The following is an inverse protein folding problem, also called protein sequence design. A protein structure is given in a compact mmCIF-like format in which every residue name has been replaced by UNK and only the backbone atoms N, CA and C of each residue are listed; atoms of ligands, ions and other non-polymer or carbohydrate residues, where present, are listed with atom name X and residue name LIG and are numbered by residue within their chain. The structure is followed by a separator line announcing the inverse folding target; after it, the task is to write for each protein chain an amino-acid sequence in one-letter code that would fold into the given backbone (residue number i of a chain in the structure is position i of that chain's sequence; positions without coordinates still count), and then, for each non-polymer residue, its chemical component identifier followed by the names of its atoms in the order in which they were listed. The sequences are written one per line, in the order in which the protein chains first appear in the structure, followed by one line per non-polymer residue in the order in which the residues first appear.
data_IF_165789221077
#
_entry.id   IF_165789221077
#
_cell.length_a   1.000
_cell.length_b   1.000
_cell.length_c   1.000
_cell.angle_alpha   90.00
_cell.angle_beta   90.00
_cell.angle_gamma   90.00
#
_symmetry.space_group_name_H-M   'P 1'
#
loop_
_entity.id
_entity.type
_entity.pdbx_description
1 polymer ?
#
# COMPACT_ATOMS: atom_id res chain seq x y z
N UNK A 1 5.26 12.49 8.21
CA UNK A 1 5.64 10.82 7.15
C UNK A 1 3.80 10.63 7.92
N UNK A 2 3.50 10.20 9.05
CA UNK A 2 2.50 9.50 9.75
C UNK A 2 1.56 10.33 9.03
N UNK A 3 1.04 11.34 8.95
CA UNK A 3 -0.10 12.38 8.87
C UNK A 3 -0.26 12.19 6.85
N UNK A 4 0.90 11.70 6.18
CA UNK A 4 0.59 11.79 4.75
C UNK A 4 -0.27 10.60 4.48
N UNK A 5 0.73 9.40 4.84
CA UNK A 5 0.04 7.94 4.67
C UNK A 5 -1.39 7.84 5.61
N UNK A 6 -1.43 8.36 6.22
CA UNK A 6 -3.31 8.30 6.55
C UNK A 6 -4.47 9.15 6.08
N UNK A 7 -3.99 9.90 5.35
CA UNK A 7 -5.13 10.46 4.31
C UNK A 7 -5.09 9.58 3.59
N UNK A 8 -4.01 8.75 2.66
CA UNK A 8 -3.79 8.01 1.22
C UNK A 8 -4.93 6.59 2.20
N UNK A 9 -4.69 6.32 3.40
CA UNK A 9 -5.06 4.87 3.80
C UNK A 9 -7.04 5.07 3.36
N UNK A 10 -7.27 5.97 4.17
CA UNK A 10 -8.89 6.30 4.48
C UNK A 10 -9.26 6.40 2.75
N UNK A 11 -8.69 6.84 1.98
CA UNK A 11 -9.70 6.72 0.65
C UNK A 11 -9.43 5.53 0.02
N UNK A 12 -8.97 4.58 0.27
CA UNK A 12 -8.41 3.11 -0.39
C UNK A 12 -9.39 2.49 0.36
N UNK A 13 -9.83 2.75 1.65
CA UNK A 13 -10.27 1.48 2.23
C UNK A 13 -11.96 1.63 2.10
N UNK A 14 -12.12 2.67 1.46
CA UNK A 14 -14.10 3.25 1.40
C UNK A 14 -14.58 2.78 0.17
N UNK A 15 -13.17 2.22 -1.29
CA UNK A 15 -13.56 1.75 -2.38
C UNK A 15 -13.81 0.57 -2.64
N UNK A 16 -12.98 -0.53 -1.51
CA UNK A 16 -13.13 -2.06 -1.09
C UNK A 16 -14.61 -2.16 -0.90
N UNK A 17 -15.59 -1.33 -0.22
CA UNK A 17 -16.71 -1.25 0.03
C UNK A 17 -17.80 -1.90 -0.97
N UNK A 18 -17.21 -1.60 -2.68
CA UNK A 18 -18.26 -1.32 -3.56
C UNK A 18 -18.13 -2.90 -4.20
N UNK A 19 -17.00 -3.91 -4.12
CA UNK A 19 -16.80 -4.72 -4.65
C UNK A 19 -17.51 -5.94 -4.01
N UNK A 20 -18.90 -6.41 -4.23
CA UNK A 20 -19.34 -7.42 -3.82
C UNK A 20 -19.30 -8.91 -4.51
N UNK A 21 -19.54 -9.84 -3.81
CA UNK A 21 -20.30 -11.02 -4.76
C UNK A 21 -19.83 -12.33 -4.27
N UNK A 22 -19.01 -12.91 -3.98
CA UNK A 22 -18.05 -14.05 -3.54
C UNK A 22 -17.97 -14.61 -2.02
N UNK A 23 -18.14 -15.73 -1.19
CA UNK A 23 -17.60 -16.11 -0.17
C UNK A 23 -16.76 -15.66 0.66
N UNK A 24 -15.52 -15.16 -0.48
CA UNK A 24 -14.42 -14.88 -0.12
C UNK A 24 -14.24 -13.06 0.52
N UNK A 25 -15.24 -12.61 -0.11
CA UNK A 25 -15.38 -11.18 -0.25
C UNK A 25 -16.16 -10.83 0.98
N UNK A 26 -17.04 -11.54 2.00
CA UNK A 26 -17.41 -11.17 3.27
C UNK A 26 -16.44 -11.37 4.06
N UNK A 27 -15.44 -12.98 4.62
CA UNK A 27 -14.25 -12.64 5.30
C UNK A 27 -13.36 -12.04 4.79
N UNK A 28 -13.05 -11.32 4.04
CA UNK A 28 -11.54 -10.45 3.07
C UNK A 28 -12.41 -8.64 3.99
N UNK A 29 -13.33 -8.48 3.95
CA UNK A 29 -13.94 -7.23 4.01
C UNK A 29 -14.22 -7.39 6.31
N UNK A 30 -14.48 -8.62 6.91
CA UNK A 30 -14.09 -8.07 8.41
C UNK A 30 -13.22 -8.24 8.49
N UNK A 31 -11.91 -9.05 8.09
CA UNK A 31 -10.50 -9.17 8.53
C UNK A 31 -9.84 -7.72 8.28
N UNK A 32 -10.36 -6.85 6.71
CA UNK A 32 -10.08 -5.73 6.58
C UNK A 32 -10.40 -4.68 7.68
N UNK A 33 -11.59 -4.55 8.10
CA UNK A 33 -12.12 -4.18 9.19
C UNK A 33 -11.27 -4.01 10.71
N UNK A 34 -11.14 -5.42 11.09
CA UNK A 34 -9.83 -5.72 11.98
C UNK A 34 -8.57 -4.68 11.81
N UNK A 35 -8.36 -5.30 10.42
CA UNK A 35 -6.99 -4.61 10.74
C UNK A 35 -7.24 -3.52 10.83
N UNK A 36 -8.06 -2.44 10.09
CA UNK A 36 -8.36 -1.26 9.84
C UNK A 36 -8.19 -0.46 11.74
N UNK A 37 -8.44 -1.26 12.22
CA UNK A 37 -8.76 -0.70 13.87
C UNK A 37 -7.52 -1.08 14.45
N UNK A 38 -6.66 -1.73 13.77
CA UNK A 38 -5.17 -2.39 14.47
C UNK A 38 -4.40 -1.13 13.94
N UNK A 39 -4.92 -0.64 12.33
CA UNK A 39 -4.14 0.19 11.78
C UNK A 39 -3.79 1.43 12.49
N UNK A 40 -5.38 1.82 12.89
CA UNK A 40 -5.32 3.43 13.80
C UNK A 40 -4.77 3.00 14.69
N UNK A 41 -4.94 2.08 15.47
CA UNK A 41 -4.06 2.16 17.09
C UNK A 41 -2.72 1.84 16.91
N UNK A 42 -1.95 1.65 15.59
CA UNK A 42 -0.49 1.45 14.97
C UNK A 42 -0.60 2.89 15.21
N UNK A 43 -0.96 3.80 14.65
CA UNK A 43 -0.42 5.60 14.45
C UNK A 43 -0.71 6.10 15.71
N UNK A 44 -2.02 5.99 16.91
CA UNK A 44 -2.12 6.44 17.83
C UNK A 44 -0.36 6.42 18.78
N UNK A 45 0.07 5.13 18.99
CA UNK A 45 0.90 4.29 19.80
C UNK A 45 2.14 4.50 19.15
N UNK A 46 2.47 5.28 17.53
CA UNK A 46 3.54 5.50 17.08
C UNK A 46 4.01 4.06 16.97
N UNK A 47 3.39 3.37 16.49
CA UNK A 47 3.80 1.35 16.39
C UNK A 47 4.23 1.27 14.96
N UNK A 48 5.47 1.96 14.88
CA UNK A 48 5.90 1.67 12.95
C UNK A 48 5.95 0.16 12.71
N UNK A 49 6.28 -0.57 13.55
CA UNK A 49 5.95 -2.37 12.61
C UNK A 49 4.94 -2.84 12.16
N UNK A 50 4.06 -2.41 13.66
CA UNK A 50 2.68 -3.22 13.46
C UNK A 50 1.75 -2.16 12.30
N UNK A 51 2.12 -0.54 11.85
CA UNK A 51 1.81 -0.30 10.82
C UNK A 51 2.13 -0.42 9.75
N UNK A 52 3.49 -1.16 9.57
CA UNK A 52 3.94 -2.06 8.23
C UNK A 52 3.32 -2.75 8.18
N UNK A 53 3.06 -3.69 8.68
CA UNK A 53 2.59 -5.34 9.10
C UNK A 53 0.90 -5.19 8.33
N UNK A 54 0.26 -3.84 9.19
CA UNK A 54 -1.56 -3.93 8.82
C UNK A 54 -1.04 -3.42 7.43
N UNK A 55 0.02 -3.09 6.54
CA UNK A 55 -0.23 -2.25 5.27
C UNK A 55 -0.09 -3.24 4.44
N UNK A 56 0.92 -4.57 4.40
CA UNK A 56 1.54 -5.23 3.99
C UNK A 56 0.78 -6.37 3.76
N UNK A 57 0.05 -6.80 5.19
CA UNK A 57 -1.51 -7.68 5.40
C UNK A 57 -2.73 -7.45 4.41
N UNK A 58 -2.83 -6.20 4.37
CA UNK A 58 -3.86 -5.11 3.80
C UNK A 58 -3.72 -5.44 2.20
N UNK A 59 -2.76 -5.50 1.79
CA UNK A 59 -2.39 -5.86 0.23
C UNK A 59 -2.77 -7.38 0.38
N UNK A 60 -2.27 -8.54 0.53
CA UNK A 60 -2.73 -9.96 0.97
C UNK A 60 -4.39 -10.15 0.79
N UNK A 61 -4.72 -9.30 1.71
CA UNK A 61 -6.52 -9.51 1.57
C UNK A 61 -6.84 -8.45 0.71
N UNK A 62 -6.31 -7.76 -0.09
CA UNK A 62 -6.42 -7.04 -1.56
C UNK A 62 -6.93 -8.04 -2.49
N UNK A 63 -5.73 -9.19 -2.44
CA UNK A 63 -5.59 -10.11 -3.64
C UNK A 63 -6.57 -10.88 -3.53
N UNK A 64 -6.29 -11.65 -2.21
CA UNK A 64 -7.30 -12.85 -1.63
C UNK A 64 -9.13 -12.53 -2.27
N UNK A 65 -9.35 -10.97 -2.01
CA UNK A 65 -10.86 -10.66 -2.07
C UNK A 65 -10.57 -10.39 -3.77
N UNK A 66 -10.18 -10.51 -4.40
CA UNK A 66 -10.21 -9.71 -5.80
C UNK A 66 -8.43 -10.43 -6.59
N UNK A 67 -8.83 -11.21 -7.03
CA UNK A 67 -7.12 -11.17 -7.72
C UNK A 67 -6.94 -10.60 -8.84
N UNK A 68 -7.33 -9.56 -9.60
CA UNK A 68 -7.06 -8.97 -10.72
C UNK A 68 -6.63 -7.76 -10.03
N UNK A 69 -6.64 -7.67 -8.86
CA UNK A 69 -6.13 -6.66 -8.01
C UNK A 69 -4.56 -6.49 -8.43
N UNK A 70 -3.83 -7.58 -8.27
CA UNK A 70 -2.33 -7.91 -8.88
C UNK A 70 -2.10 -8.59 -10.13
N UNK A 71 -1.19 -8.59 -10.00
CA UNK A 71 -0.52 -9.76 -11.13
C UNK A 71 1.02 -10.14 -11.15
N UNK A 72 1.60 -10.85 -11.97
CA UNK A 72 3.00 -11.54 -11.78
C UNK A 72 4.46 -9.79 -11.76
N UNK A 73 3.73 -8.99 -12.30
CA UNK A 73 4.51 -7.95 -12.39
C UNK A 73 4.56 -6.90 -11.33
N UNK A 74 3.46 -6.69 -10.48
CA UNK A 74 2.86 -5.99 -9.67
C UNK A 74 3.98 -6.57 -8.38
N UNK A 75 3.30 -7.94 -8.45
CA UNK A 75 4.17 -8.91 -7.12
C UNK A 75 5.82 -8.64 -7.49
N UNK A 76 6.14 -8.42 -8.28
CA UNK A 76 7.41 -8.65 -7.88
C UNK A 76 8.59 -7.51 -7.95
N UNK A 77 7.69 -6.28 -8.38
CA UNK A 77 7.66 -5.07 -7.89
C UNK A 77 7.65 -4.97 -6.39
N UNK A 78 6.39 -5.41 -5.99
CA UNK A 78 6.48 -4.91 -4.68
C UNK A 78 7.50 -6.00 -3.96
N UNK A 79 7.59 -7.34 -4.18
CA UNK A 79 8.67 -8.07 -3.61
C UNK A 79 10.10 -7.56 -3.53
N UNK A 80 10.49 -6.86 -4.34
CA UNK A 80 12.08 -6.14 -5.00
C UNK A 80 11.62 -4.66 -3.74
N UNK A 81 10.60 -4.34 -3.82
CA UNK A 81 10.95 -3.34 -3.01
C UNK A 81 10.91 -3.17 -1.28
N UNK A 82 10.09 -4.49 -1.36
CA UNK A 82 9.98 -4.77 0.24
C UNK A 82 11.62 -5.42 0.64
N UNK A 83 12.49 -6.04 -0.01
CA UNK A 83 14.05 -6.34 0.06
C UNK A 83 14.41 -5.14 0.24
N UNK A 84 14.47 -4.20 -0.57
CA UNK A 84 15.27 -3.00 -1.09
C UNK A 84 15.16 -2.21 -0.47
N UNK A 85 13.70 -1.19 -0.58
CA UNK A 85 14.04 0.55 -0.36
C UNK A 85 12.63 0.57 0.46
N UNK A 86 11.86 -0.56 0.70
CA UNK A 86 10.50 -0.25 1.55
C UNK A 86 10.35 -1.35 2.92
N UNK A 87 9.77 -0.87 3.53
CA UNK A 87 8.87 -1.76 4.31
C UNK A 87 7.84 -2.26 4.45
N UNK A 88 6.82 -1.46 3.80
CA UNK A 88 5.73 -1.68 3.09
C UNK A 88 5.09 -1.25 1.89
N UNK A 89 4.20 -2.33 1.30
CA UNK A 89 3.98 -1.54 -0.08
C UNK A 89 2.18 -2.68 -0.20
N UNK A 90 1.09 -1.48 -0.85
CA UNK A 90 0.05 -2.01 -1.29
C UNK A 90 -0.24 -0.98 -2.86
N UNK A 91 -1.01 -1.76 -3.35
CA UNK A 91 -1.56 -1.33 -4.88
C UNK A 91 -2.55 0.37 -4.51
N UNK A 92 -2.50 1.30 -5.63
CA UNK A 92 -3.77 2.36 -5.16
C UNK A 92 -4.67 2.08 -6.21
N UNK A 93 -5.70 2.25 -5.73
CA UNK A 93 -6.87 2.39 -6.35
C UNK A 93 -7.39 0.65 -6.82
N UNK A 94 -8.20 0.82 -7.55
CA UNK A 94 -8.83 -0.97 -8.19
C UNK A 94 -7.58 -1.86 -8.41
N UNK A 95 -6.60 -1.94 -8.33
CA UNK A 95 -5.32 -2.59 -8.85
C UNK A 95 -5.53 -3.08 -10.26
N UNK A 96 -4.28 -3.97 -10.75
CA UNK A 96 -4.47 -4.67 -11.79
C UNK A 96 -3.11 -3.47 -12.86
N UNK A 97 -2.99 -2.45 -12.07
CA UNK A 97 -1.79 -1.49 -12.64
C UNK A 97 -2.64 -0.09 -12.03
N UNK A 98 -1.58 1.28 -12.49
CA UNK A 98 -1.65 2.34 -12.08
C UNK A 98 -0.14 2.88 -11.05
N UNK A 99 -0.87 3.01 -9.64
CA UNK A 99 0.17 3.15 -8.84
C UNK A 99 0.39 2.04 -7.73
N UNK A 100 1.69 1.71 -7.20
CA UNK A 100 2.24 1.12 -6.04
C UNK A 100 2.71 2.21 -5.11
N UNK A 101 1.51 1.91 -3.62
CA UNK A 101 2.50 2.49 -2.71
C UNK A 101 2.99 1.94 -1.84
N UNK A 102 4.34 2.42 -1.54
CA UNK A 102 5.65 2.16 -0.25
C UNK A 102 5.77 2.99 0.73
N UNK A 103 5.70 2.73 1.74
CA UNK A 103 6.27 3.29 2.93
C UNK A 103 8.32 2.61 2.73
N UNK A 104 8.83 3.97 2.85
CA UNK A 104 10.50 3.57 2.67
C UNK A 104 10.66 3.71 3.72
N UNK A 105 12.24 2.39 3.84
CA UNK A 105 12.52 2.32 4.95
C UNK A 105 13.70 3.68 5.11
N UNK A 106 14.25 3.71 6.31
CA UNK A 106 14.48 4.76 7.26
C UNK A 106 15.70 5.29 6.18
N UNK A 107 15.74 6.48 5.72
CA UNK A 107 16.76 6.92 5.29
C UNK A 107 17.18 6.64 3.59
N UNK A 108 16.28 6.06 3.19
CA UNK A 108 16.12 5.71 1.39
C UNK A 108 15.24 6.85 1.01
N UNK A 109 15.79 7.29 -0.11
CA UNK A 109 15.49 8.84 -0.77
C UNK A 109 14.31 8.53 -1.68
N UNK A 110 14.24 9.52 -2.68
CA UNK A 110 13.27 9.09 -4.07
C UNK A 110 14.02 9.61 -4.75
N UNK A 111 15.35 9.67 -5.02
CA UNK A 111 16.25 9.16 -6.36
C UNK A 111 16.49 8.25 -5.99
N UNK A 112 16.74 7.44 -4.91
CA UNK A 112 17.43 6.00 -5.00
C UNK A 112 16.41 4.80 -4.89
N UNK A 113 15.10 5.15 -4.85
CA UNK A 113 13.85 4.47 -5.41
C UNK A 113 13.89 4.56 -7.23
N UNK A 114 13.94 6.11 -7.55
CA UNK A 114 13.90 5.83 -9.05
C UNK A 114 15.11 5.12 -9.76
N UNK A 115 16.33 5.30 -8.93
CA UNK A 115 17.41 4.67 -9.57
C UNK A 115 17.16 2.98 -9.24
N UNK A 116 17.00 2.53 -8.37
CA UNK A 116 16.16 1.05 -7.88
C UNK A 116 15.55 0.77 -9.04
N UNK A 117 14.14 1.44 -9.16
CA UNK A 117 13.18 1.28 -10.33
C UNK A 117 13.55 0.88 -11.51
N UNK A 118 14.57 2.33 -12.08
CA UNK A 118 15.72 2.45 -13.29
C UNK A 118 16.44 1.15 -13.66
N UNK A 119 16.83 0.54 -12.28
CA UNK A 119 17.79 -0.50 -12.91
C UNK A 119 16.90 -2.02 -13.04
N UNK A 120 16.28 -2.14 -12.08
CA UNK A 120 15.62 -3.40 -11.93
C UNK A 120 14.34 -3.53 -12.33
N UNK A 121 13.42 -2.65 -12.86
CA UNK A 121 12.07 -2.59 -13.43
C UNK A 121 12.16 -1.77 -14.83
N UNK A 122 12.89 -1.62 -15.70
CA UNK A 122 13.18 -0.29 -16.65
C UNK A 122 11.91 -0.21 -17.70
N UNK A 123 11.02 -1.51 -17.48
CA UNK A 123 9.73 -1.04 -18.10
C UNK A 123 8.79 -0.47 -17.35
N UNK A 124 9.17 0.00 -16.02
CA UNK A 124 8.17 0.73 -15.56
C UNK A 124 8.48 2.13 -15.49
N UNK A 125 7.54 2.88 -16.34
CA UNK A 125 7.73 4.10 -16.08
C UNK A 125 7.53 4.87 -15.06
N UNK A 126 8.95 5.20 -13.86
CA UNK A 126 8.50 5.19 -12.53
C UNK A 126 8.37 7.28 -12.70
N UNK A 127 7.50 7.74 -12.27
CA UNK A 127 7.36 8.96 -11.44
C UNK A 127 6.63 8.54 -9.70
N UNK A 128 8.08 8.70 -9.06
CA UNK A 128 7.92 8.29 -7.97
C UNK A 128 7.87 9.92 -7.64
N UNK A 129 7.06 10.27 -6.70
CA UNK A 129 6.52 11.13 -6.32
C UNK A 129 6.09 11.06 -4.67
N UNK A 130 6.68 11.82 -4.11
CA UNK A 130 6.45 11.69 -2.47
C UNK A 130 5.07 12.45 -2.35
N UNK A 131 4.09 11.82 -1.43
CA UNK A 131 2.90 12.00 -1.13
C UNK A 131 3.07 13.41 -0.02
N UNK A 132 3.00 14.22 -0.56
CA UNK A 132 2.42 15.81 0.37
C UNK A 132 1.37 16.09 1.16
N UNK A 133 0.57 16.36 2.15
CA UNK A 133 -0.65 17.12 2.59
C UNK A 133 -0.44 18.11 1.82
N UNK A 134 -1.29 18.10 1.45
CA UNK A 134 -1.72 19.86 1.24
C UNK A 134 -2.93 19.96 2.73
N UNK A 135 -2.48 20.69 3.46
CA UNK A 135 -2.75 21.92 4.59
C UNK A 135 -4.23 22.29 4.44
N UNK A 136 -4.31 22.30 3.20
CA UNK A 136 -6.06 22.80 2.91
C UNK A 136 -6.79 21.99 2.83
N UNK A 137 -6.80 20.76 2.81
CA UNK A 137 -7.64 19.27 3.39
C UNK A 137 -8.20 19.03 4.32
N UNK A 138 -7.55 19.87 5.23
CA UNK A 138 -8.05 19.46 7.12
C UNK A 138 -8.21 20.49 7.70
#
# INVERSE_FOLDING_TARGET
IWETVFAFLFNNLIYIYTCSGNKNSLFGHTEIRRLNDRLVNSIRQSDYEEFCNCINRHFELLKFISPLVSNSKIDKLSADCLEFVADATSVCGAGGGGYLFAVLKEGVTINQVEEFINQKHPYIKSHAKQIQLLDEIW
#
